data_IF_995207278347
#
_entry.id   IF_995207278347
#
_cell.length_a   1.000
_cell.length_b   1.000
_cell.length_c   1.000
_cell.angle_alpha   90.00
_cell.angle_beta   90.00
_cell.angle_gamma   90.00
#
_symmetry.space_group_name_H-M   'P 1'
#
loop_
_entity.id
_entity.type
_entity.pdbx_description
1 polymer ?
#
# COMPACT_ATOMS: atom_id res chain seq x y z
N UNK A 1 -40.02 -16.85 -21.11
CA UNK A 1 -38.87 -15.42 -20.74
C UNK A 1 -38.09 -15.46 -19.34
N UNK A 2 -37.00 -16.04 -18.71
CA UNK A 2 -36.56 -16.41 -17.86
C UNK A 2 -35.26 -15.67 -17.74
N UNK A 3 -35.56 -14.75 -16.96
CA UNK A 3 -34.61 -13.76 -16.69
C UNK A 3 -33.75 -14.26 -15.68
N UNK A 4 -32.42 -14.27 -16.45
CA UNK A 4 -31.05 -14.25 -14.97
C UNK A 4 -30.79 -13.16 -14.30
N UNK A 5 -31.09 -13.34 -13.23
CA UNK A 5 -30.86 -11.99 -12.00
C UNK A 5 -28.62 -12.36 -12.39
N UNK A 6 -28.29 -11.44 -12.79
CA UNK A 6 -26.60 -11.33 -12.93
C UNK A 6 -26.23 -10.75 -11.23
N UNK A 7 -26.14 -11.63 -10.14
CA UNK A 7 -25.92 -11.04 -9.23
C UNK A 7 -24.24 -10.52 -9.06
N UNK A 8 -24.29 -9.25 -9.30
CA UNK A 8 -22.90 -8.69 -9.14
C UNK A 8 -22.20 -8.60 -8.21
N UNK A 9 -20.54 -9.22 -8.20
CA UNK A 9 -19.69 -9.27 -6.73
C UNK A 9 -19.77 -8.08 -6.16
N UNK A 10 -20.26 -8.38 -5.44
CA UNK A 10 -20.07 -7.12 -4.18
C UNK A 10 -18.78 -7.68 -3.70
N UNK A 11 -17.61 -6.96 -3.98
CA UNK A 11 -16.43 -6.74 -3.00
C UNK A 11 -16.61 -5.66 -2.04
N UNK A 12 -16.95 -6.58 -0.98
CA UNK A 12 -17.69 -5.86 0.83
C UNK A 12 -16.07 -5.09 1.28
N UNK A 13 -15.89 -3.86 0.69
CA UNK A 13 -15.40 -2.43 0.96
C UNK A 13 -16.01 -2.14 2.53
N UNK A 14 -16.10 -3.26 3.58
CA UNK A 14 -16.53 -2.82 4.62
C UNK A 14 -15.64 -3.28 5.84
N UNK A 15 -14.36 -2.48 6.07
CA UNK A 15 -14.05 -2.07 7.20
C UNK A 15 -13.03 -3.53 7.57
N UNK A 16 -11.67 -3.92 7.16
CA UNK A 16 -10.90 -4.97 7.41
C UNK A 16 -10.41 -4.67 8.81
N UNK A 17 -10.69 -5.42 9.98
CA UNK A 17 -10.36 -4.55 11.30
C UNK A 17 -8.80 -4.96 11.32
N UNK A 18 -8.91 -5.67 10.34
CA UNK A 18 -7.05 -6.47 10.49
C UNK A 18 -6.15 -5.21 10.24
N UNK A 19 -7.14 -4.11 9.30
CA UNK A 19 -6.12 -2.91 8.83
C UNK A 19 -5.81 -1.99 10.33
N UNK A 20 -6.82 -1.91 10.69
CA UNK A 20 -6.39 -1.48 12.05
C UNK A 20 -5.60 -1.79 12.98
N UNK A 21 -5.33 -3.20 13.26
CA UNK A 21 -4.72 -3.72 14.16
C UNK A 21 -3.20 -3.51 13.83
N UNK A 22 -2.64 -3.74 12.38
CA UNK A 22 -1.32 -3.39 12.18
C UNK A 22 -1.00 -2.59 11.71
N UNK A 23 -1.83 -1.58 11.31
CA UNK A 23 -1.97 0.42 11.26
C UNK A 23 -1.13 0.59 12.97
N UNK A 24 -1.44 0.06 14.09
CA UNK A 24 -0.98 0.29 15.06
C UNK A 24 0.45 0.49 15.53
N UNK A 25 0.66 -0.79 14.88
CA UNK A 25 2.57 -1.41 14.99
C UNK A 25 3.67 -0.65 14.05
N UNK A 26 2.65 0.59 13.55
CA UNK A 26 3.47 1.54 12.46
C UNK A 26 4.43 2.21 13.66
N UNK A 27 5.73 2.11 12.89
CA UNK A 27 6.82 2.70 14.06
C UNK A 27 6.71 4.47 13.66
N UNK A 28 6.43 4.90 12.49
CA UNK A 28 6.01 6.42 12.11
C UNK A 28 5.01 7.16 13.09
N UNK A 29 4.14 5.94 13.39
CA UNK A 29 2.86 6.68 14.47
C UNK A 29 3.31 7.77 15.62
N UNK A 30 4.75 7.39 15.81
CA UNK A 30 5.72 8.04 16.90
C UNK A 30 6.26 9.73 16.67
N UNK A 31 6.45 9.45 15.74
CA UNK A 31 6.72 11.07 14.85
C UNK A 31 5.65 11.88 14.21
N UNK A 32 6.45 13.01 13.50
CA UNK A 32 5.69 14.00 12.56
C UNK A 32 4.54 13.46 11.60
N UNK A 33 3.58 13.26 11.70
CA UNK A 33 2.61 13.05 10.20
C UNK A 33 3.35 13.73 9.14
N UNK A 34 3.45 14.82 9.38
CA UNK A 34 4.09 15.78 8.13
C UNK A 34 5.23 15.54 7.64
N UNK A 35 6.14 14.69 7.97
CA UNK A 35 7.61 14.48 7.47
C UNK A 35 7.08 13.11 6.61
N UNK A 36 5.79 12.62 6.85
CA UNK A 36 5.82 11.50 5.11
C UNK A 36 5.33 12.09 4.23
N UNK A 37 4.75 13.56 4.56
CA UNK A 37 4.08 14.06 3.11
C UNK A 37 4.57 15.10 2.63
N UNK A 38 5.77 15.34 2.45
CA UNK A 38 7.23 15.71 2.10
C UNK A 38 7.02 15.62 0.39
N UNK A 39 7.83 16.16 -0.52
CA UNK A 39 7.60 16.15 -1.70
C UNK A 39 9.09 15.98 -2.49
N UNK A 40 8.79 15.47 -3.70
CA UNK A 40 10.00 15.80 -4.67
C UNK A 40 11.24 14.79 -4.36
N UNK A 41 12.44 15.09 -3.95
CA UNK A 41 13.93 14.53 -3.50
C UNK A 41 13.51 14.13 -2.17
N UNK A 42 13.25 14.67 -1.38
CA UNK A 42 12.74 14.83 0.45
C UNK A 42 12.41 13.24 0.88
N UNK A 43 11.08 12.97 -0.50
CA UNK A 43 10.44 11.56 0.29
C UNK A 43 11.26 10.38 0.14
N UNK A 44 12.57 10.44 -0.38
CA UNK A 44 13.90 9.43 -0.29
C UNK A 44 14.34 9.57 1.22
N UNK A 45 14.25 10.30 1.77
CA UNK A 45 15.00 10.83 3.16
C UNK A 45 13.21 10.39 4.22
N UNK A 46 12.09 11.03 3.78
CA UNK A 46 11.06 10.74 4.55
C UNK A 46 11.00 8.31 4.69
N UNK A 47 11.54 8.42 2.90
CA UNK A 47 11.19 6.64 3.54
C UNK A 47 12.01 5.60 4.32
N UNK A 48 13.33 6.56 4.61
CA UNK A 48 14.00 5.84 6.01
C UNK A 48 13.51 5.87 7.03
N UNK A 49 12.65 6.32 7.52
CA UNK A 49 11.63 6.50 8.41
C UNK A 49 10.72 4.79 8.66
N UNK A 50 10.61 4.46 7.62
CA UNK A 50 10.17 3.17 7.24
C UNK A 50 11.23 1.97 7.63
N UNK A 51 12.44 1.97 8.12
CA UNK A 51 13.25 1.34 8.10
C UNK A 51 13.34 0.83 9.47
N UNK A 52 13.27 -1.00 9.08
CA UNK A 52 13.03 -1.99 10.13
C UNK A 52 11.46 -1.72 10.49
N UNK A 53 10.57 -1.24 10.37
CA UNK A 53 8.99 -0.86 10.31
C UNK A 53 8.58 -2.46 11.08
N UNK A 54 8.13 -2.27 11.41
CA UNK A 54 7.57 -4.15 11.48
C UNK A 54 6.41 -4.57 10.26
N UNK A 55 5.13 -3.55 10.30
CA UNK A 55 4.45 -3.37 9.34
C UNK A 55 4.85 -3.09 7.83
N UNK A 56 5.74 -2.93 7.79
CA UNK A 56 6.55 -2.34 5.92
C UNK A 56 5.88 -2.96 5.06
N UNK A 57 5.48 -4.83 4.82
CA UNK A 57 5.27 -4.96 3.73
C UNK A 57 3.33 -4.90 3.83
N UNK A 58 2.70 -4.87 4.84
CA UNK A 58 1.40 -4.73 5.28
C UNK A 58 0.97 -3.46 4.62
N UNK A 59 1.67 -2.16 5.08
CA UNK A 59 1.91 -0.61 4.66
C UNK A 59 1.86 -0.72 3.49
N UNK A 60 2.91 -1.17 2.60
CA UNK A 60 3.30 -1.26 1.22
C UNK A 60 2.27 -1.94 0.22
N UNK A 61 1.73 -3.02 0.54
CA UNK A 61 0.64 -4.00 0.02
C UNK A 61 -0.59 -2.48 0.04
N UNK A 62 -1.02 -2.19 1.16
CA UNK A 62 -2.45 -1.62 1.57
C UNK A 62 -1.84 -0.30 0.25
N UNK A 63 -0.71 0.79 0.22
CA UNK A 63 -0.68 1.52 -0.03
C UNK A 63 -0.79 1.34 -1.80
N UNK A 64 -0.21 0.29 -2.09
CA UNK A 64 -0.79 -0.10 -3.58
C UNK A 64 -1.54 -0.48 -4.03
N UNK A 65 -2.78 -1.37 -3.01
CA UNK A 65 -3.99 -1.88 -3.44
C UNK A 65 -5.00 -0.82 -3.68
N UNK A 66 -4.59 0.35 -2.75
CA UNK A 66 -5.66 1.69 -2.44
C UNK A 66 -5.41 2.68 -3.49
N UNK A 67 -4.15 2.06 -4.15
CA UNK A 67 -3.82 3.19 -5.14
C UNK A 67 -3.73 4.94 -4.51
N UNK A 68 -2.93 4.85 -3.52
CA UNK A 68 -2.52 6.00 -2.67
C UNK A 68 -1.62 6.59 -3.69
N UNK A 69 -2.32 8.18 -3.47
CA UNK A 69 -1.54 9.58 -4.51
C UNK A 69 -0.43 10.11 -3.70
N UNK A 70 -0.69 9.96 -2.38
CA UNK A 70 0.31 10.66 -1.68
C UNK A 70 1.22 10.33 -0.86
N UNK A 71 2.57 10.91 -0.68
CA UNK A 71 3.36 10.93 0.58
C UNK A 71 3.87 9.39 0.45
N UNK A 72 5.16 9.33 1.63
CA UNK A 72 5.52 7.69 1.54
C UNK A 72 4.81 6.27 2.39
N UNK A 73 4.89 5.55 1.82
CA UNK A 73 4.23 4.65 2.58
C UNK A 73 4.93 3.23 2.37
N UNK A 74 5.33 2.43 3.10
CA UNK A 74 5.70 0.97 3.04
C UNK A 74 7.41 1.62 2.72
N UNK A 75 7.83 2.52 3.05
CA UNK A 75 9.12 2.72 2.44
C UNK A 75 9.20 3.01 1.01
N UNK A 76 8.34 3.38 0.19
CA UNK A 76 8.16 3.79 -1.20
C UNK A 76 7.71 5.52 -1.06
N UNK A 77 8.38 6.01 -1.88
CA UNK A 77 7.55 6.97 -2.50
C UNK A 77 6.54 6.82 -3.17
N UNK A 78 6.08 8.80 -3.88
CA UNK A 78 4.64 8.64 -4.71
C UNK A 78 5.27 7.86 -6.13
N UNK A 79 6.57 8.09 -6.88
CA UNK A 79 6.99 7.81 -8.13
C UNK A 79 7.31 6.66 -7.88
N UNK A 80 7.51 5.97 -6.91
CA UNK A 80 7.87 4.53 -6.75
C UNK A 80 6.46 3.60 -7.00
N UNK A 81 5.64 3.79 -6.22
CA UNK A 81 4.45 3.71 -6.33
C UNK A 81 3.49 3.49 -7.51
N UNK A 82 3.64 4.52 -8.06
CA UNK A 82 3.13 4.73 -9.42
C UNK A 82 3.83 3.80 -10.72
N UNK A 83 5.37 3.53 -10.62
CA UNK A 83 6.40 3.15 -11.28
C UNK A 83 5.91 0.91 -11.24
N UNK A 84 5.45 1.16 -10.02
CA UNK A 84 4.92 -0.56 -9.83
C UNK A 84 3.64 -0.74 -10.17
N UNK A 85 3.12 0.05 -10.08
CA UNK A 85 1.37 -0.12 -10.46
C UNK A 85 1.77 -0.10 -12.01
N UNK A 86 1.94 0.71 -12.96
CA UNK A 86 2.55 0.98 -14.30
C UNK A 86 2.77 -0.67 -14.79
N UNK A 87 4.21 -1.34 -13.91
CA UNK A 87 4.98 -2.22 -14.67
C UNK A 87 4.28 -3.28 -14.44
N UNK A 88 3.64 -3.55 -13.50
CA UNK A 88 2.69 -4.92 -12.84
C UNK A 88 1.59 -4.90 -12.96
N UNK A 89 0.60 -4.85 -14.21
CA UNK A 89 -0.89 -4.33 -14.04
C UNK A 89 -1.59 -5.27 -14.14
N UNK A 90 -0.96 -6.47 -13.80
CA UNK A 90 -1.57 -8.07 -13.54
C UNK A 90 -1.57 -8.38 -11.92
N UNK A 91 -0.99 -7.45 -11.28
CA UNK A 91 -0.98 -7.90 -9.65
C UNK A 91 -1.97 -6.31 -9.25
N UNK A 92 -3.28 -7.81 -9.03
CA UNK A 92 -4.60 -6.98 -8.22
C UNK A 92 -4.61 -7.35 -7.07
N UNK A 93 -4.11 -7.77 -6.33
CA UNK A 93 -3.85 -8.04 -5.13
C UNK A 93 -2.68 -8.43 -4.07
N UNK A 94 -2.02 -6.95 -4.02
CA UNK A 94 -0.41 -7.06 -3.28
C UNK A 94 -0.24 -6.98 -1.89
N UNK A 95 -1.60 -7.79 -1.61
CA UNK A 95 -1.31 -7.70 -0.07
C UNK A 95 -0.89 -9.80 0.01
N UNK A 96 -1.58 -10.50 -0.44
CA UNK A 96 -1.49 -11.81 -1.41
C UNK A 96 0.04 -11.92 -1.96
N UNK A 97 0.41 -10.91 -3.02
CA UNK A 97 1.10 -11.22 -3.48
C UNK A 97 2.66 -11.00 -2.65
N UNK A 98 2.75 -10.43 -2.16
CA UNK A 98 3.94 -9.65 -1.32
C UNK A 98 4.03 -10.44 0.56
N UNK A 99 2.69 -11.37 0.44
CA UNK A 99 2.54 -12.29 1.71
C UNK A 99 3.54 -13.48 1.06
N UNK A 100 2.94 -13.87 -0.08
CA UNK A 100 3.98 -14.86 -0.93
C UNK A 100 5.13 -14.67 -1.14
N UNK A 101 5.97 -13.84 -0.86
CA UNK A 101 7.57 -13.18 -1.06
C UNK A 101 7.96 -12.76 -2.67
N UNK A 102 6.56 -12.04 -3.27
CA UNK A 102 6.86 -11.38 -4.64
C UNK A 102 7.80 -10.11 -4.57
N UNK A 103 8.55 -10.44 -5.60
CA UNK A 103 9.39 -9.05 -5.41
C UNK A 103 8.89 -8.17 -6.00
N UNK A 104 9.39 -6.48 -5.64
CA UNK A 104 8.91 -5.38 -6.59
C UNK A 104 9.68 -5.23 -7.26
N UNK A 105 9.10 -5.88 -8.88
CA UNK A 105 10.02 -5.35 -10.14
C UNK A 105 9.69 -4.02 -10.22
N UNK A 106 10.81 -3.43 -10.67
CA UNK A 106 11.08 -2.20 -11.32
C UNK A 106 11.17 -0.68 -10.49
N UNK A 107 11.59 -1.04 -9.48
CA UNK A 107 11.94 0.28 -8.60
C UNK A 107 13.57 0.14 -8.09
#
# INVERSE_FOLDING_TARGET
MTVRVKTAGMSNTARNPERGEWVTQAKCRKGDPDALFVRGAEQRKAAVICRHCPVLTECRADALDNRVEFGVWGGLTERQRRALLRKNPHITDWAHYLAQGGELVGI
#
